data_IF_115484615500
#
_entry.id   IF_115484615500
#
_cell.length_a   1.000
_cell.length_b   1.000
_cell.length_c   1.000
_cell.angle_alpha   90.00
_cell.angle_beta   90.00
_cell.angle_gamma   90.00
#
_symmetry.space_group_name_H-M   'P 1'
#
loop_
_entity.id
_entity.type
_entity.pdbx_description
1 polymer ?
#
# COMPACT_ATOMS: atom_id res chain seq x y z
N UNK A 1 -21.78 -16.68 -86.79
CA UNK A 1 -21.31 -15.71 -85.75
C UNK A 1 -21.20 -16.26 -84.23
N UNK A 2 -20.86 -16.30 -83.30
CA UNK A 2 -21.37 -17.28 -82.32
C UNK A 2 -21.03 -16.46 -80.86
N UNK A 3 -21.82 -15.97 -80.49
CA UNK A 3 -22.13 -14.70 -79.55
C UNK A 3 -21.93 -16.43 -77.87
N UNK A 4 -20.61 -16.08 -77.21
CA UNK A 4 -20.16 -16.67 -75.74
C UNK A 4 -20.89 -15.69 -74.94
N UNK A 5 -22.20 -15.99 -74.41
CA UNK A 5 -22.80 -15.66 -72.98
C UNK A 5 -21.79 -16.19 -71.88
N UNK A 6 -20.75 -15.27 -71.47
CA UNK A 6 -19.94 -15.73 -70.11
C UNK A 6 -21.31 -15.74 -68.72
N UNK A 7 -21.25 -16.53 -68.20
CA UNK A 7 -21.62 -16.56 -67.02
C UNK A 7 -20.73 -16.08 -65.94
N UNK A 8 -20.95 -14.88 -65.49
CA UNK A 8 -20.40 -14.72 -64.34
C UNK A 8 -20.35 -15.16 -63.01
N UNK A 9 -19.87 -15.85 -62.28
CA UNK A 9 -20.01 -16.53 -60.84
C UNK A 9 -19.37 -15.27 -59.92
N UNK A 10 -20.54 -15.15 -59.13
CA UNK A 10 -19.60 -13.89 -58.33
C UNK A 10 -19.51 -15.02 -56.95
N UNK A 11 -18.37 -14.68 -56.60
CA UNK A 11 -17.69 -15.57 -55.30
C UNK A 11 -17.39 -14.95 -54.13
N UNK A 12 -18.51 -14.91 -52.97
CA UNK A 12 -18.49 -14.28 -52.05
C UNK A 12 -17.55 -14.44 -51.21
N UNK A 13 -16.19 -14.63 -51.42
CA UNK A 13 -15.31 -14.59 -50.39
C UNK A 13 -15.55 -14.20 -48.88
N UNK A 14 -15.90 -14.64 -47.92
CA UNK A 14 -16.48 -14.61 -46.40
C UNK A 14 -14.52 -14.64 -46.02
N UNK A 15 -14.14 -13.13 -45.77
CA UNK A 15 -12.72 -12.79 -45.42
C UNK A 15 -12.68 -12.87 -44.55
N UNK A 16 -12.98 -13.49 -43.25
CA UNK A 16 -13.17 -13.76 -41.45
C UNK A 16 -12.13 -12.66 -40.60
N UNK A 17 -12.30 -11.52 -41.12
CA UNK A 17 -11.21 -10.27 -40.20
C UNK A 17 -11.08 -11.48 -39.06
N UNK A 18 -10.29 -12.40 -38.79
CA UNK A 18 -9.60 -12.07 -37.45
C UNK A 18 -8.66 -10.93 -37.20
N UNK A 19 -9.66 -10.02 -36.40
CA UNK A 19 -9.29 -9.18 -35.56
C UNK A 19 -7.97 -10.00 -34.55
N UNK A 20 -7.23 -9.55 -34.62
CA UNK A 20 -6.32 -10.21 -33.04
C UNK A 20 -6.99 -9.73 -32.11
N UNK A 21 -7.31 -10.27 -31.45
CA UNK A 21 -7.86 -9.87 -29.83
C UNK A 21 -6.86 -9.52 -29.25
N UNK A 22 -5.97 -8.63 -28.94
CA UNK A 22 -5.11 -7.90 -27.88
C UNK A 22 -5.35 -8.44 -26.44
N UNK A 23 -5.31 -10.14 -26.66
CA UNK A 23 -4.42 -9.99 -25.14
C UNK A 23 -4.57 -9.00 -24.11
N UNK A 24 -5.01 -8.57 -23.00
CA UNK A 24 -4.52 -7.97 -22.40
C UNK A 24 -3.50 -8.62 -21.51
N UNK A 25 -2.08 -7.72 -21.66
CA UNK A 25 -1.08 -8.63 -20.69
C UNK A 25 -1.54 -8.59 -19.37
N UNK A 26 -1.16 -9.67 -18.73
CA UNK A 26 -2.11 -10.29 -17.78
C UNK A 26 -0.97 -9.61 -16.51
N UNK A 27 -1.50 -8.64 -16.03
CA UNK A 27 -0.41 -8.18 -14.72
C UNK A 27 -0.40 -9.43 -13.88
N UNK A 28 1.43 -9.96 -13.75
CA UNK A 28 2.12 -10.33 -13.25
C UNK A 28 2.87 -9.65 -11.75
N UNK A 29 2.16 -10.41 -10.82
CA UNK A 29 3.11 -9.83 -9.16
C UNK A 29 3.75 -10.75 -8.92
N UNK A 30 4.28 -11.15 -7.70
CA UNK A 30 4.59 -12.32 -7.08
C UNK A 30 4.62 -12.32 -5.36
N UNK A 31 4.19 -11.50 -4.49
CA UNK A 31 3.08 -11.05 -3.72
C UNK A 31 2.71 -9.89 -3.55
N UNK A 32 1.94 -9.21 -2.31
CA UNK A 32 1.47 -7.96 -2.22
C UNK A 32 2.76 -6.97 -0.83
N UNK A 33 2.73 -6.25 -0.67
CA UNK A 33 3.09 -5.29 0.45
C UNK A 33 1.74 -5.19 1.21
N UNK A 34 1.38 -5.31 2.43
CA UNK A 34 0.47 -4.54 3.25
C UNK A 34 1.70 -3.13 4.14
N UNK A 35 1.49 -2.21 3.18
CA UNK A 35 2.47 -1.02 3.94
C UNK A 35 1.74 -0.18 5.08
N UNK A 36 1.91 -0.40 6.36
CA UNK A 36 1.61 0.71 7.67
C UNK A 36 2.77 1.66 7.55
N UNK A 37 1.95 2.67 7.79
CA UNK A 37 2.78 4.17 8.07
C UNK A 37 2.68 4.39 9.55
N UNK A 38 3.66 4.60 10.04
CA UNK A 38 3.76 5.89 11.87
C UNK A 38 3.17 7.12 11.73
N UNK A 39 1.34 7.45 11.49
CA UNK A 39 1.49 8.60 11.15
C UNK A 39 2.12 9.64 11.54
N UNK A 40 2.56 9.46 13.27
CA UNK A 40 3.54 10.94 13.93
C UNK A 40 4.73 10.81 12.99
N UNK A 41 5.08 10.20 12.73
CA UNK A 41 6.68 10.18 11.65
C UNK A 41 6.35 11.05 10.39
N UNK A 42 5.20 10.11 9.99
CA UNK A 42 4.49 11.34 8.75
C UNK A 42 4.13 13.16 9.15
N UNK A 43 3.84 13.02 9.89
CA UNK A 43 3.53 14.43 9.82
C UNK A 43 4.13 15.34 10.38
N UNK A 44 6.01 14.76 11.21
CA UNK A 44 7.10 15.32 11.18
C UNK A 44 7.78 15.61 10.65
N UNK A 45 7.38 14.56 9.21
CA UNK A 45 8.61 14.92 8.29
C UNK A 45 8.04 15.81 6.96
N UNK A 46 8.80 16.89 6.84
CA UNK A 46 8.68 17.84 5.73
C UNK A 46 9.01 17.05 4.08
N UNK A 47 7.70 17.83 3.49
CA UNK A 47 6.77 18.90 3.42
C UNK A 47 6.01 18.87 4.04
N UNK A 48 5.53 17.68 4.93
CA UNK A 48 3.86 17.38 5.32
C UNK A 48 3.33 18.35 6.15
N UNK A 49 2.28 18.77 6.31
CA UNK A 49 1.53 19.73 6.62
C UNK A 49 0.01 18.91 6.89
N UNK A 50 -0.10 18.06 8.18
CA UNK A 50 -0.81 17.26 8.68
C UNK A 50 -2.53 17.99 8.91
N UNK A 51 -3.52 17.60 8.55
CA UNK A 51 -4.83 17.32 9.08
C UNK A 51 -4.71 17.01 10.76
N UNK A 52 -5.43 18.21 11.44
CA UNK A 52 -5.50 17.95 13.13
C UNK A 52 -7.29 17.83 13.33
N UNK A 53 -7.90 18.44 12.56
CA UNK A 53 -9.33 18.14 12.12
C UNK A 53 -10.26 17.15 11.68
N UNK A 54 -11.52 17.36 11.67
CA UNK A 54 -11.99 17.16 12.91
C UNK A 54 -11.28 16.18 14.07
N UNK A 55 -10.50 15.70 13.93
CA UNK A 55 -9.73 14.63 14.83
C UNK A 55 -7.65 14.62 14.27
N UNK A 56 -7.60 14.76 15.02
CA UNK A 56 -5.65 14.29 15.20
C UNK A 56 -5.37 13.27 14.84
N UNK A 57 -4.20 13.29 14.08
CA UNK A 57 -3.72 11.77 13.15
C UNK A 57 -3.48 10.66 14.64
N UNK A 58 -3.92 9.66 14.62
CA UNK A 58 -3.81 8.88 15.35
C UNK A 58 -2.22 8.34 16.02
N UNK A 59 -1.78 8.57 17.23
CA UNK A 59 -0.57 7.92 17.72
C UNK A 59 -0.33 6.13 17.76
N UNK A 60 -0.27 5.88 16.45
CA UNK A 60 -0.91 4.66 16.15
C UNK A 60 -0.05 4.21 14.42
N UNK A 61 -0.30 3.31 14.07
CA UNK A 61 0.11 3.00 12.87
C UNK A 61 -1.62 2.98 11.96
N UNK A 62 -1.67 3.39 10.93
CA UNK A 62 -2.31 3.55 9.69
C UNK A 62 -1.83 2.47 8.41
N UNK A 63 -2.75 2.52 7.57
CA UNK A 63 -2.60 1.84 6.15
C UNK A 63 -2.02 2.67 5.60
N UNK A 64 -1.18 3.07 4.81
CA UNK A 64 -1.04 3.48 3.63
C UNK A 64 -1.54 2.69 2.69
N UNK A 65 -1.05 1.08 2.15
CA UNK A 65 -1.67 0.35 0.48
C UNK A 65 -1.29 -1.36 0.95
N UNK A 66 -2.05 -1.69 0.07
CA UNK A 66 -1.44 -3.20 -0.05
C UNK A 66 -1.17 -3.54 -1.89
N UNK A 67 0.42 -3.67 -2.00
CA UNK A 67 0.71 -2.97 -2.74
C UNK A 67 1.25 -4.16 -4.06
N UNK A 68 0.74 -4.83 -4.92
CA UNK A 68 0.96 -6.20 -5.90
C UNK A 68 2.66 -5.71 -6.28
N UNK A 69 3.57 -6.31 -5.70
CA UNK A 69 4.67 -6.19 -5.85
C UNK A 69 5.64 -7.55 -6.45
N UNK A 70 6.97 -7.50 -7.45
CA UNK A 70 7.92 -8.02 -7.65
C UNK A 70 9.58 -7.49 -6.98
N UNK A 71 9.50 -7.83 -5.60
CA UNK A 71 10.79 -7.62 -5.23
C UNK A 71 10.81 -5.78 -4.82
N UNK A 72 11.92 -5.19 -5.26
CA UNK A 72 11.43 -3.33 -5.34
C UNK A 72 10.79 -3.06 -6.33
N UNK A 73 10.15 -3.79 -7.24
CA UNK A 73 9.17 -3.18 -8.72
C UNK A 73 7.87 -3.65 -8.09
N UNK A 74 6.77 -2.63 -8.31
CA UNK A 74 5.33 -2.82 -8.03
C UNK A 74 5.21 -2.32 -9.68
N UNK A 75 4.33 -3.27 -10.17
CA UNK A 75 3.33 -2.87 -11.09
C UNK A 75 2.20 -1.41 -10.41
N UNK A 76 2.05 -0.49 -11.24
CA UNK A 76 1.38 0.88 -11.17
C UNK A 76 0.50 0.88 -12.81
N UNK A 77 -1.05 1.15 -12.06
CA UNK A 77 -2.10 2.01 -12.89
C UNK A 77 -2.36 0.66 -14.07
N UNK A 78 -2.22 -0.43 -13.62
CA UNK A 78 -2.73 -1.34 -14.33
C UNK A 78 -3.97 -1.49 -15.33
N UNK A 79 -5.22 -0.21 -14.47
CA UNK A 79 -6.12 -0.16 -15.46
C UNK A 79 -6.47 1.23 -15.32
N UNK A 80 -6.23 2.25 -15.71
CA UNK A 80 -5.91 3.82 -15.06
C UNK A 80 -7.92 3.94 -15.92
N UNK A 81 -8.59 2.97 -16.63
CA UNK A 81 -10.19 3.65 -16.53
C UNK A 81 -11.16 2.76 -15.52
N UNK A 82 -10.51 2.19 -14.31
CA UNK A 82 -11.02 1.49 -13.61
C UNK A 82 -11.14 2.28 -12.46
N UNK A 83 -11.92 3.46 -12.12
CA UNK A 83 -11.78 4.32 -10.97
C UNK A 83 -12.03 3.58 -10.08
N UNK A 84 -12.26 4.19 -8.70
CA UNK A 84 -12.53 3.54 -7.44
C UNK A 84 -14.32 4.01 -7.52
N UNK A 85 -15.05 3.04 -7.40
CA UNK A 85 -16.68 3.75 -6.93
C UNK A 85 -17.12 3.21 -5.56
N UNK A 86 -17.27 4.24 -5.33
CA UNK A 86 -17.34 4.49 -3.48
C UNK A 86 -18.45 3.48 -3.36
N UNK A 87 -19.84 2.88 -4.29
CA UNK A 87 -20.97 2.36 -3.69
C UNK A 87 -20.47 0.70 -3.67
N UNK A 88 -19.14 0.49 -4.01
CA UNK A 88 -18.72 -1.06 -3.84
C UNK A 88 -17.23 -1.27 -3.01
N UNK A 89 -17.76 0.06 -1.74
CA UNK A 89 -16.85 -0.06 -0.35
C UNK A 89 -17.98 0.29 0.64
N UNK A 90 -19.23 1.04 0.52
CA UNK A 90 -19.83 1.45 1.40
C UNK A 90 -19.80 0.88 2.54
N UNK A 91 -19.90 -0.55 2.78
CA UNK A 91 -19.90 -1.11 4.22
C UNK A 91 -18.52 -0.74 5.03
N UNK A 92 -17.89 -1.05 3.66
CA UNK A 92 -16.35 -0.45 4.73
C UNK A 92 -15.65 0.59 4.68
N UNK A 93 -16.63 1.48 4.72
CA UNK A 93 -16.40 3.16 4.91
C UNK A 93 -16.04 3.26 6.15
N UNK A 94 -16.55 3.11 7.73
CA UNK A 94 -16.16 3.24 8.62
C UNK A 94 -15.00 3.14 9.33
N UNK A 95 -14.90 1.29 8.81
CA UNK A 95 -13.66 0.81 9.64
C UNK A 95 -12.25 1.55 8.79
N UNK A 96 -12.37 1.99 7.21
CA UNK A 96 -11.49 2.75 6.41
C UNK A 96 -11.28 3.70 7.12
N UNK A 97 -12.00 4.90 7.68
CA UNK A 97 -11.86 5.96 8.30
C UNK A 97 -11.05 5.87 9.37
N UNK A 98 -11.16 4.71 10.01
CA UNK A 98 -10.45 4.38 11.33
C UNK A 98 -8.83 3.62 11.28
N UNK A 99 -8.71 2.85 9.98
CA UNK A 99 -7.67 2.11 9.92
C UNK A 99 -6.74 2.86 8.81
N UNK A 100 -7.46 3.58 7.66
CA UNK A 100 -6.42 4.07 6.24
C UNK A 100 -7.07 5.09 6.53
N UNK A 101 -6.42 6.48 7.06
CA UNK A 101 -6.94 7.89 6.91
C UNK A 101 -6.00 8.49 5.87
N UNK A 102 -6.35 9.80 5.59
CA UNK A 102 -5.96 10.46 4.95
C UNK A 102 -4.90 11.07 6.20
N UNK A 103 -4.08 11.41 6.37
CA UNK A 103 -3.48 12.43 6.98
C UNK A 103 -2.66 13.80 6.49
N UNK A 104 -2.05 14.14 5.32
CA UNK A 104 -2.08 15.52 4.80
C UNK A 104 -3.45 16.24 5.29
N UNK A 105 -3.30 17.67 4.62
CA UNK A 105 -3.98 18.82 5.00
C UNK A 105 -5.38 18.72 4.09
N UNK A 106 -3.92 18.62 2.51
CA UNK A 106 -5.20 18.57 1.59
C UNK A 106 -5.52 17.67 0.99
N UNK A 107 -5.97 16.21 1.26
CA UNK A 107 -5.91 15.23 0.52
C UNK A 107 -7.47 14.51 1.97
N UNK A 108 -8.19 14.46 0.89
CA UNK A 108 -9.75 13.28 1.70
C UNK A 108 -9.66 12.50 1.95
N UNK A 109 -9.82 11.49 2.88
CA UNK A 109 -9.91 9.99 3.02
C UNK A 109 -10.43 9.39 1.26
N UNK A 110 -11.18 9.29 0.83
CA UNK A 110 -11.33 9.13 -0.30
C UNK A 110 -10.68 8.99 -1.27
N UNK A 111 -9.84 10.40 -1.69
CA UNK A 111 -9.20 10.69 -2.90
C UNK A 111 -7.79 10.07 -2.27
N UNK A 112 -7.41 9.83 -1.31
CA UNK A 112 -6.31 8.24 -0.88
C UNK A 112 -6.72 7.09 -1.59
N UNK A 113 -7.65 7.08 -0.93
CA UNK A 113 -7.73 5.45 -1.49
C UNK A 113 -8.32 5.39 -3.27
N UNK A 114 -8.90 6.39 -3.64
CA UNK A 114 -9.48 6.72 -5.28
C UNK A 114 -7.84 6.46 -5.82
N UNK A 115 -6.69 7.05 -5.32
CA UNK A 115 -5.25 6.87 -5.45
C UNK A 115 -4.76 5.59 -5.27
N UNK A 116 -4.94 4.94 -4.06
CA UNK A 116 -4.64 4.12 -3.96
C UNK A 116 -5.01 2.13 -4.65
N UNK A 117 -6.19 2.87 -5.08
CA UNK A 117 -7.14 2.24 -5.68
C UNK A 117 -6.52 1.93 -7.04
N UNK A 118 -6.38 3.40 -7.78
CA UNK A 118 -6.03 3.38 -9.43
C UNK A 118 -4.76 3.11 -9.36
N UNK A 119 -3.73 3.26 -8.64
CA UNK A 119 -2.15 3.00 -8.76
C UNK A 119 -1.57 1.70 -8.40
N UNK A 120 -2.36 0.98 -7.36
CA UNK A 120 -2.10 -0.27 -6.83
C UNK A 120 -3.29 -1.38 -7.06
N UNK A 121 -4.68 -0.84 -6.97
CA UNK A 121 -5.64 -1.69 -6.27
C UNK A 121 -6.16 -2.58 -7.78
N UNK A 122 -5.97 -1.56 -9.15
CA UNK A 122 -6.18 -1.94 -10.42
C UNK A 122 -5.00 -3.49 -10.60
N UNK A 123 -3.93 -3.51 -9.69
CA UNK A 123 -3.10 -4.34 -10.28
C UNK A 123 -3.06 -5.84 -9.53
N UNK A 124 -3.87 -5.40 -8.38
CA UNK A 124 -4.06 -6.37 -7.53
C UNK A 124 -4.68 -7.91 -7.78
N UNK A 125 -5.74 -7.64 -8.51
CA UNK A 125 -6.29 -9.02 -9.06
C UNK A 125 -7.81 -9.44 -8.48
N UNK A 126 -8.10 -8.11 -7.11
CA UNK A 126 -8.86 -8.21 -6.37
C UNK A 126 -10.25 -7.28 -7.09
N UNK A 127 -11.21 -7.24 -6.81
CA UNK A 127 -12.11 -6.13 -7.13
C UNK A 127 -11.90 -5.08 -5.81
N UNK A 128 -12.56 -3.82 -6.47
CA UNK A 128 -12.48 -2.84 -5.56
C UNK A 128 -13.08 -3.48 -3.95
N UNK A 129 -13.97 -3.70 -3.42
CA UNK A 129 -14.02 -4.18 -2.41
C UNK A 129 -13.09 -5.32 -1.70
N UNK A 130 -12.92 -6.33 -2.08
CA UNK A 130 -11.82 -7.08 -2.02
C UNK A 130 -10.40 -6.65 -1.55
N UNK A 131 -10.12 -5.56 -2.24
CA UNK A 131 -8.79 -5.62 -1.96
C UNK A 131 -8.89 -4.23 -0.91
N UNK A 132 -10.03 -3.21 -0.21
CA UNK A 132 -10.04 -2.58 0.90
C UNK A 132 -10.18 -4.12 1.89
N UNK A 133 -11.01 -5.16 1.87
CA UNK A 133 -11.62 -5.51 2.54
C UNK A 133 -10.04 -6.63 3.40
N UNK A 134 -9.09 -6.77 2.36
CA UNK A 134 -7.92 -7.92 2.31
C UNK A 134 -7.37 -6.78 3.41
N UNK A 135 -6.84 -5.32 3.05
CA UNK A 135 -5.98 -4.80 3.73
C UNK A 135 -6.42 -4.94 5.06
N UNK A 136 -7.72 -4.16 5.24
CA UNK A 136 -8.60 -4.33 6.53
C UNK A 136 -8.57 -5.41 7.69
N UNK A 137 -8.58 -6.87 6.59
CA UNK A 137 -8.48 -7.72 7.87
C UNK A 137 -6.84 -7.93 8.13
N UNK A 138 -6.18 -8.24 7.33
CA UNK A 138 -4.61 -7.80 7.39
C UNK A 138 -4.59 -7.20 8.68
N UNK A 139 -4.50 -5.83 8.35
CA UNK A 139 -4.02 -5.12 9.18
C UNK A 139 -4.44 -5.57 10.83
N UNK A 140 -5.76 -5.77 11.25
CA UNK A 140 -5.97 -6.41 11.96
C UNK A 140 -5.69 -7.99 12.90
N UNK A 141 -4.80 -8.63 12.26
CA UNK A 141 -3.92 -9.82 12.58
C UNK A 141 -2.42 -8.89 13.34
N UNK A 142 -2.15 -8.05 12.66
CA UNK A 142 -1.10 -7.13 13.54
C UNK A 142 -1.15 -6.26 14.02
N UNK A 143 -1.24 -5.86 15.51
CA UNK A 143 -0.98 -4.68 16.16
C UNK A 143 0.08 -4.20 16.09
N UNK A 144 0.88 -3.55 14.90
CA UNK A 144 2.23 -3.66 14.97
C UNK A 144 3.14 -2.49 16.60
N UNK A 145 2.13 -1.07 16.51
CA UNK A 145 2.35 -0.69 17.93
C UNK A 145 2.70 -1.32 19.41
N UNK A 146 1.54 -2.35 19.44
CA UNK A 146 1.66 -3.31 20.59
C UNK A 146 2.83 -4.52 20.34
N UNK A 147 3.20 -4.76 19.40
CA UNK A 147 4.61 -5.72 19.11
C UNK A 147 5.89 -4.88 19.19
N UNK A 148 6.03 -4.11 18.49
CA UNK A 148 6.98 -3.32 19.19
C UNK A 148 7.44 -2.54 20.42
N UNK A 149 5.84 -2.58 20.87
CA UNK A 149 6.53 -1.82 22.73
C UNK A 149 6.84 -3.31 23.51
N UNK A 150 5.72 -4.96 23.10
CA UNK A 150 6.64 -5.90 23.55
C UNK A 150 7.52 -6.22 23.32
N UNK A 151 8.20 -6.09 22.40
CA UNK A 151 9.64 -6.25 21.92
C UNK A 151 10.89 -4.83 22.66
N UNK A 152 10.21 -4.05 23.41
CA UNK A 152 10.79 -2.76 24.15
C UNK A 152 10.94 -1.13 23.22
N UNK A 153 10.39 -1.42 22.17
CA UNK A 153 10.55 -0.16 20.84
C UNK A 153 8.95 0.46 21.29
N UNK A 154 9.34 1.94 22.06
CA UNK A 154 8.34 2.10 22.57
C UNK A 154 8.10 3.30 21.74
N UNK A 155 6.84 3.97 21.36
CA UNK A 155 7.09 5.46 20.96
C UNK A 155 7.41 6.49 22.37
N UNK A 156 8.06 7.59 21.81
CA UNK A 156 8.94 8.62 22.78
C UNK A 156 8.14 9.59 22.53
N UNK A 157 7.63 10.64 23.45
CA UNK A 157 7.21 11.69 23.92
C UNK A 157 8.31 12.95 23.49
N UNK A 158 7.13 14.11 23.01
CA UNK A 158 8.28 15.41 22.67
C UNK A 158 9.67 15.64 24.02
N UNK A 159 10.98 16.27 23.78
CA UNK A 159 11.78 16.03 24.66
C UNK A 159 12.04 15.23 25.31
N UNK A 160 11.77 13.81 24.80
CA UNK A 160 12.95 12.65 25.40
C UNK A 160 13.29 12.12 23.95
N UNK A 161 14.45 11.86 24.57
CA UNK A 161 15.39 11.14 23.50
C UNK A 161 15.49 9.94 23.52
N UNK A 162 14.88 8.84 22.78
CA UNK A 162 15.63 7.70 23.08
C UNK A 162 15.43 7.18 21.23
N UNK A 163 16.76 6.15 20.72
CA UNK A 163 16.22 5.97 19.31
C UNK A 163 16.80 4.07 19.40
N UNK A 164 16.38 3.93 18.72
CA UNK A 164 16.54 2.00 18.43
C UNK A 164 17.82 2.10 16.84
N UNK A 165 18.53 0.99 17.28
CA UNK A 165 18.94 0.14 16.22
C UNK A 165 17.84 -0.36 14.94
N UNK A 166 18.20 -0.65 13.96
CA UNK A 166 17.21 -1.26 12.98
C UNK A 166 17.31 -2.63 12.91
N UNK A 167 17.88 -2.81 13.83
CA UNK A 167 18.30 -4.89 14.38
C UNK A 167 17.41 -4.69 15.43
N UNK A 168 17.09 -3.84 16.11
CA UNK A 168 16.25 -3.85 17.01
C UNK A 168 14.50 -3.71 17.42
N UNK A 169 14.40 -2.77 15.88
CA UNK A 169 13.03 -2.97 15.34
C UNK A 169 12.63 -4.18 14.65
N UNK A 170 13.80 -4.44 13.75
CA UNK A 170 13.32 -5.33 12.77
C UNK A 170 13.29 -6.68 14.15
N UNK A 171 14.11 -6.82 14.88
CA UNK A 171 13.86 -8.28 15.82
C UNK A 171 12.55 -8.22 16.32
N UNK A 172 12.22 -7.19 17.09
CA UNK A 172 10.94 -6.85 17.53
C UNK A 172 9.76 -7.10 16.61
N UNK A 173 9.86 -6.59 15.12
CA UNK A 173 8.50 -7.18 14.51
C UNK A 173 8.41 -8.40 14.39
N UNK A 174 10.16 -9.16 13.98
CA UNK A 174 9.90 -10.43 13.65
C UNK A 174 9.66 -11.51 14.74
N UNK A 175 9.86 -11.51 15.81
CA UNK A 175 9.42 -12.41 16.86
C UNK A 175 8.14 -11.91 17.31
N UNK A 176 7.70 -10.63 17.46
CA UNK A 176 5.67 -10.64 17.38
C UNK A 176 5.05 -10.91 16.03
N UNK A 177 5.05 -10.52 14.74
CA UNK A 177 4.78 -11.26 13.59
C UNK A 177 5.00 -12.69 13.61
N UNK A 178 6.46 -13.24 13.78
CA UNK A 178 6.70 -14.41 13.34
C UNK A 178 7.25 -14.53 12.23
N UNK A 179 7.42 -13.58 11.40
CA UNK A 179 7.63 -12.87 10.28
C UNK A 179 8.93 -12.01 9.87
N UNK A 180 9.62 -12.28 8.60
CA UNK A 180 10.72 -11.13 8.38
C UNK A 180 9.70 -10.00 7.93
N UNK A 181 9.99 -9.18 8.53
CA UNK A 181 9.01 -7.55 7.53
C UNK A 181 9.97 -6.72 7.28
N UNK A 182 9.97 -5.26 6.01
CA UNK A 182 10.89 -4.86 5.90
C UNK A 182 10.49 -3.07 6.54
N UNK A 183 11.21 -2.37 7.22
CA UNK A 183 11.12 -0.97 7.48
C UNK A 183 11.71 0.21 6.36
N UNK A 184 11.13 1.16 6.78
CA UNK A 184 11.57 2.49 5.99
C UNK A 184 11.66 3.24 6.83
N UNK A 185 12.26 4.36 6.85
CA UNK A 185 12.71 5.87 7.55
C UNK A 185 12.20 6.81 6.96
N UNK A 186 12.11 7.98 7.60
CA UNK A 186 11.81 9.33 7.03
C UNK A 186 13.17 10.05 7.85
N UNK A 187 13.31 11.01 6.94
CA UNK A 187 13.86 12.32 7.85
C UNK A 187 13.45 13.43 8.19
N UNK A 188 13.39 13.47 9.64
CA UNK A 188 12.81 14.85 10.14
C UNK A 188 13.65 16.29 9.52
N UNK A 189 14.63 16.08 10.16
CA UNK A 189 16.23 16.92 9.71
C UNK A 189 16.97 16.47 9.26
N UNK A 190 18.15 17.07 8.74
CA UNK A 190 19.60 16.06 8.75
C UNK A 190 19.72 15.26 10.31
N UNK A 191 20.10 14.01 9.83
CA UNK A 191 20.62 13.70 10.66
C UNK A 191 19.63 12.69 12.20
N UNK A 192 18.49 12.87 11.74
CA UNK A 192 17.14 12.59 12.76
C UNK A 192 16.09 11.65 11.68
N UNK A 193 16.12 10.65 11.83
CA UNK A 193 15.72 9.79 11.30
C UNK A 193 14.64 9.06 12.00
N UNK A 194 13.19 8.79 12.04
CA UNK A 194 12.25 8.25 12.36
C UNK A 194 11.74 6.91 11.32
N UNK A 195 10.94 6.36 12.39
CA UNK A 195 10.29 4.72 12.15
C UNK A 195 9.20 5.37 10.75
N UNK A 196 9.48 5.32 9.99
CA UNK A 196 8.22 5.84 8.81
C UNK A 196 7.38 4.73 8.31
N UNK A 197 7.35 3.57 7.54
CA UNK A 197 6.94 2.48 7.53
C UNK A 197 7.29 1.77 7.99
N UNK A 198 6.31 0.00 7.97
CA UNK A 198 6.40 -1.21 8.35
C UNK A 198 5.60 -1.76 7.05
N UNK A 199 6.79 -2.24 6.04
CA UNK A 199 5.96 -3.41 4.81
C UNK A 199 6.19 -4.86 5.60
N UNK A 200 4.70 -5.27 5.66
CA UNK A 200 4.35 -6.58 5.62
C UNK A 200 4.09 -7.36 4.36
N UNK A 201 4.95 -8.54 4.16
CA UNK A 201 4.64 -9.19 3.05
C UNK A 201 3.21 -10.06 3.22
N UNK A 202 2.25 -9.94 1.99
CA UNK A 202 1.34 -10.97 1.80
C UNK A 202 1.02 -11.57 0.67
N UNK A 203 -0.01 -13.03 0.62
CA UNK A 203 0.43 -13.98 -0.29
C UNK A 203 -0.58 -13.20 -1.43
N UNK A 204 -0.21 -13.74 -2.53
CA UNK A 204 -1.20 -13.55 -3.73
C UNK A 204 -2.56 -13.23 -3.71
N UNK A 205 -3.27 -13.90 -3.37
CA UNK A 205 -4.68 -13.87 -2.81
C UNK A 205 -4.94 -12.69 -1.79
N UNK A 206 -4.12 -12.21 -1.02
CA UNK A 206 -4.36 -11.44 -0.02
C UNK A 206 -4.92 -11.71 1.49
N UNK A 207 -4.58 -12.86 1.51
CA UNK A 207 -5.43 -13.89 2.69
C UNK A 207 -4.30 -14.19 3.95
N UNK A 208 -3.72 -13.94 3.75
CA UNK A 208 -2.23 -14.16 4.14
C UNK A 208 -0.84 -13.09 4.74
N UNK A 209 0.00 -13.14 5.79
CA UNK A 209 1.10 -12.97 5.55
C UNK A 209 1.97 -13.86 5.73
N UNK A 210 2.87 -13.27 4.62
CA UNK A 210 3.83 -14.53 4.73
C UNK A 210 5.21 -13.91 4.82
N UNK A 211 6.35 -14.58 4.70
CA UNK A 211 7.63 -14.07 5.02
C UNK A 211 8.53 -13.17 3.85
N UNK A 212 8.71 -12.01 4.20
CA UNK A 212 9.67 -11.05 3.21
C UNK A 212 10.61 -12.17 2.73
N UNK A 213 11.09 -12.24 1.54
CA UNK A 213 12.14 -13.10 1.45
C UNK A 213 12.94 -12.25 0.33
N UNK A 214 12.68 -11.27 -0.62
CA UNK A 214 12.83 -10.27 -1.60
C UNK A 214 13.70 -9.00 -1.38
N UNK A 215 15.23 -9.00 -2.15
CA UNK A 215 16.06 -7.81 -1.48
C UNK A 215 14.98 -6.77 -1.34
N UNK A 216 15.01 -6.07 -0.93
CA UNK A 216 14.34 -4.73 -0.24
C UNK A 216 15.63 -3.39 0.13
N UNK A 217 15.50 -2.02 -0.49
CA UNK A 217 15.95 -1.23 0.06
C UNK A 217 15.29 -0.61 0.96
N UNK A 218 15.72 -0.99 2.33
CA UNK A 218 15.22 -0.15 3.60
C UNK A 218 15.24 1.50 4.07
N UNK A 219 16.61 1.80 3.17
CA UNK A 219 16.65 3.41 3.11
C UNK A 219 16.33 4.08 4.66
N UNK A 220 17.03 3.45 5.56
CA UNK A 220 17.49 4.12 6.68
C UNK A 220 18.70 4.82 6.74
N UNK A 221 18.99 6.20 6.83
CA UNK A 221 20.18 6.78 6.83
C UNK A 221 20.18 6.73 8.85
N UNK A 222 21.42 6.33 9.03
CA UNK A 222 21.62 6.62 10.54
C UNK A 222 20.61 5.62 11.05
N UNK A 223 21.25 4.60 10.52
CA UNK A 223 20.36 3.08 11.08
C UNK A 223 20.33 2.67 12.48
N UNK A 224 21.35 3.07 13.09
CA UNK A 224 21.55 2.77 14.40
C UNK A 224 21.07 3.95 15.61
N UNK A 225 20.14 4.88 14.86
CA UNK A 225 19.35 5.84 15.60
C UNK A 225 18.08 6.05 15.21
N UNK A 226 17.14 5.27 15.25
CA UNK A 226 15.94 6.16 14.51
C UNK A 226 15.04 6.01 15.46
N UNK A 227 14.05 7.22 15.66
CA UNK A 227 13.31 7.65 16.69
C UNK A 227 12.14 7.05 16.36
N UNK A 228 11.09 6.86 16.75
CA UNK A 228 9.58 6.73 16.85
C UNK A 228 8.48 7.66 17.99
N UNK A 229 8.47 8.55 17.16
CA UNK A 229 7.84 9.53 18.32
C UNK A 229 6.16 9.18 18.12
N UNK A 230 5.57 10.04 19.38
CA UNK A 230 4.04 10.72 19.47
C UNK A 230 4.19 12.20 19.46
N UNK A 231 2.70 12.11 18.69
CA UNK A 231 2.80 13.57 18.92
C UNK A 231 1.56 14.07 20.65
N UNK A 232 1.40 14.96 21.55
CA UNK A 232 0.91 15.48 22.75
C UNK A 232 -0.15 16.18 21.73
N UNK A 233 -1.74 15.95 22.09
CA UNK A 233 -2.89 16.79 21.50
C UNK A 233 -3.31 17.20 22.87
N UNK A 234 -3.05 18.43 22.84
CA UNK A 234 -3.83 19.36 24.05
C UNK A 234 -5.68 18.82 23.54
N UNK A 235 -6.28 18.14 24.58
CA UNK A 235 -7.74 17.76 24.86
C UNK A 235 -8.39 19.06 25.20
#
# INVERSE_FOLDING_TARGET
MAVKKKTMKVVFSLALLLLPLASAAEVKFDFMYLVQQWAPSFCATPPHECQYEPRPPPNDFTIHGLWPSSGERWPEYCNSSDTLDPKQIEDLERPLNQTWPSLPLNETNLELWSNEWSKHGTCSKLGQHGYFAAALALDKLTNLRKILADGGVVPVPPGVRKTYTFGEISDALAKGTGLRTYLRCSQKTAGETLLYEVLQCVDRSGERLINCTAPFDHRCVNADKIEMPIELYDQ
#
